data_IF_212460319145
#
_entry.id   IF_212460319145
#
_cell.length_a   1.000
_cell.length_b   1.000
_cell.length_c   1.000
_cell.angle_alpha   90.00
_cell.angle_beta   90.00
_cell.angle_gamma   90.00
#
_symmetry.space_group_name_H-M   'P 1'
#
loop_
_entity.id
_entity.type
_entity.pdbx_description
1 polymer ?
#
# COMPACT_ATOMS: atom_id res chain seq x y z
N UNK A 1 -1.21 -103.60 -18.11
CA UNK A 1 -1.01 -103.09 -16.83
C UNK A 1 -0.43 -101.27 -17.11
N UNK A 2 -1.13 -100.96 -18.41
CA UNK A 2 -0.91 -99.15 -18.73
C UNK A 2 -1.91 -98.34 -18.09
N UNK A 3 -2.85 -99.36 -17.80
CA UNK A 3 -3.99 -98.09 -17.44
C UNK A 3 -4.10 -97.30 -15.88
N UNK A 4 -3.46 -97.52 -15.51
CA UNK A 4 -3.34 -97.24 -13.85
C UNK A 4 -1.86 -95.84 -13.77
N UNK A 5 -1.05 -95.99 -14.74
CA UNK A 5 0.27 -95.23 -14.22
C UNK A 5 -0.40 -93.47 -15.53
N UNK A 6 -1.00 -93.89 -16.84
CA UNK A 6 -1.90 -92.73 -17.27
C UNK A 6 -2.85 -91.83 -16.19
N UNK A 7 -3.73 -92.54 -15.20
CA UNK A 7 -4.31 -92.04 -14.85
C UNK A 7 -3.95 -91.62 -13.72
N UNK A 8 -3.22 -91.92 -13.23
CA UNK A 8 -2.09 -91.01 -11.86
C UNK A 8 -1.18 -89.97 -12.28
N UNK A 9 -0.72 -90.04 -13.80
CA UNK A 9 -0.17 -89.27 -14.11
C UNK A 9 -1.00 -87.64 -14.23
N UNK A 10 -2.25 -88.36 -15.70
CA UNK A 10 -3.25 -87.31 -15.35
C UNK A 10 -3.67 -86.73 -14.39
N UNK A 11 -4.14 -87.50 -13.14
CA UNK A 11 -4.36 -86.72 -12.00
C UNK A 11 -2.75 -86.30 -11.48
N UNK A 12 -1.74 -86.12 -11.29
CA UNK A 12 -1.29 -85.24 -10.88
C UNK A 12 -0.70 -84.22 -11.67
N UNK A 13 -1.00 -83.90 -13.14
CA UNK A 13 -0.80 -82.88 -13.87
C UNK A 13 -2.04 -82.45 -13.68
N UNK A 14 -3.15 -82.74 -13.36
CA UNK A 14 -4.07 -81.60 -13.18
C UNK A 14 -4.02 -81.30 -11.76
N UNK A 15 -3.52 -81.47 -10.67
CA UNK A 15 -3.33 -81.14 -9.52
C UNK A 15 -2.30 -80.32 -9.62
N UNK A 16 -1.07 -80.09 -10.50
CA UNK A 16 0.04 -79.41 -10.50
C UNK A 16 -0.59 -78.08 -11.08
N UNK A 17 -1.32 -78.48 -11.83
CA UNK A 17 -2.00 -77.62 -12.98
C UNK A 17 -2.95 -76.29 -12.05
N UNK A 18 -3.60 -77.00 -11.19
CA UNK A 18 -4.76 -76.69 -10.47
C UNK A 18 -4.23 -75.57 -9.37
N UNK A 19 -2.83 -76.14 -8.47
CA UNK A 19 -1.71 -75.45 -7.54
C UNK A 19 -1.52 -74.51 -8.40
N UNK A 20 -0.90 -74.79 -9.41
CA UNK A 20 0.14 -73.56 -10.17
C UNK A 20 -1.15 -72.06 -10.38
N UNK A 21 -2.02 -72.47 -11.03
CA UNK A 21 -3.56 -71.51 -11.38
C UNK A 21 -3.87 -70.76 -9.94
N UNK A 22 -3.98 -71.56 -9.01
CA UNK A 22 -4.34 -71.08 -7.46
C UNK A 22 -2.53 -70.37 -7.16
N UNK A 23 -1.45 -70.69 -7.42
CA UNK A 23 -0.35 -69.98 -7.38
C UNK A 23 -0.43 -68.66 -7.73
N UNK A 24 -0.50 -68.87 -8.81
CA UNK A 24 -0.61 -67.30 -9.72
C UNK A 24 -1.49 -66.78 -9.37
N UNK A 25 -2.78 -67.28 -9.43
CA UNK A 25 -4.05 -66.14 -8.85
C UNK A 25 -4.27 -65.36 -7.25
N UNK A 26 -3.24 -66.49 -6.49
CA UNK A 26 -2.80 -65.45 -4.93
C UNK A 26 -1.68 -64.36 -5.01
N UNK A 27 -0.53 -64.82 -6.19
CA UNK A 27 0.31 -64.03 -6.95
C UNK A 27 -0.09 -62.52 -7.67
N UNK A 28 -1.10 -62.90 -8.21
CA UNK A 28 -1.84 -61.13 -9.20
C UNK A 28 -2.61 -60.06 -7.82
N UNK A 29 -3.15 -61.07 -6.88
CA UNK A 29 -4.26 -60.76 -5.76
C UNK A 29 -3.08 -59.93 -4.71
N UNK A 30 -1.88 -60.78 -4.44
CA UNK A 30 -0.76 -60.19 -3.54
C UNK A 30 -0.15 -58.88 -4.44
N UNK A 31 -0.21 -58.96 -5.17
CA UNK A 31 0.64 -57.74 -6.75
C UNK A 31 -0.19 -56.59 -6.81
N UNK A 32 -1.39 -56.80 -6.48
CA UNK A 32 -2.57 -55.24 -6.98
C UNK A 32 -2.68 -55.56 -5.37
N UNK A 33 -2.92 -55.99 -4.02
CA UNK A 33 -3.23 -55.47 -3.37
C UNK A 33 -1.66 -54.28 -2.94
N UNK A 34 -0.53 -55.02 -3.09
CA UNK A 34 0.67 -54.19 -3.22
C UNK A 34 1.19 -52.70 -3.78
N UNK A 35 0.78 -52.74 -5.14
CA UNK A 35 0.23 -51.77 -6.37
C UNK A 35 -0.61 -50.62 -5.98
N UNK A 36 -2.00 -51.33 -5.54
CA UNK A 36 -2.94 -50.53 -5.12
C UNK A 36 -2.77 -49.56 -3.74
N UNK A 37 -2.00 -50.60 -2.85
CA UNK A 37 -1.44 -49.41 -1.27
C UNK A 37 -0.15 -48.65 -1.88
N UNK A 38 0.73 -48.60 -2.77
CA UNK A 38 1.70 -48.19 -3.26
C UNK A 38 1.51 -46.87 -4.23
N UNK A 39 0.18 -47.13 -4.34
CA UNK A 39 -0.53 -46.24 -5.43
C UNK A 39 -1.05 -45.21 -4.69
N UNK A 40 -1.93 -45.75 -3.45
CA UNK A 40 -2.23 -44.72 -2.45
C UNK A 40 -1.35 -44.08 -1.81
N UNK A 41 -0.13 -44.44 -1.20
CA UNK A 41 0.30 -43.28 -0.89
C UNK A 41 1.27 -41.96 -1.57
N UNK A 42 1.28 -42.93 -2.97
CA UNK A 42 1.71 -41.95 -4.18
C UNK A 42 0.95 -41.28 -4.57
N UNK A 43 -0.44 -41.22 -4.63
CA UNK A 43 -0.74 -40.27 -4.53
C UNK A 43 -1.40 -39.40 -3.00
N UNK A 44 -1.30 -39.59 -2.15
CA UNK A 44 -1.46 -38.98 -0.58
C UNK A 44 -0.32 -38.22 -0.94
N UNK A 45 1.22 -38.55 -1.10
CA UNK A 45 2.50 -37.54 -0.96
C UNK A 45 1.88 -36.78 -2.07
N UNK A 46 1.71 -36.87 -3.59
CA UNK A 46 1.88 -35.69 -4.42
C UNK A 46 0.36 -35.00 -4.29
N UNK A 47 -0.88 -35.49 -3.81
CA UNK A 47 -1.73 -34.33 -3.18
C UNK A 47 -1.06 -33.39 -1.65
N UNK A 48 -0.28 -34.16 -1.07
CA UNK A 48 -0.03 -33.16 0.16
C UNK A 48 1.26 -32.03 -0.44
N UNK A 49 2.02 -32.43 -1.36
CA UNK A 49 2.94 -31.89 -2.12
C UNK A 49 2.28 -30.57 -2.90
N UNK A 50 1.37 -31.17 -3.76
CA UNK A 50 0.40 -30.15 -4.13
C UNK A 50 0.00 -29.26 -3.44
N UNK A 51 -0.87 -29.76 -2.33
CA UNK A 51 -1.39 -28.48 -1.51
C UNK A 51 -0.24 -27.59 -0.59
N UNK A 52 0.97 -28.30 -0.37
CA UNK A 52 2.00 -27.49 -0.01
C UNK A 52 2.36 -26.15 -1.41
N UNK A 53 2.30 -26.84 -2.14
CA UNK A 53 2.71 -25.93 -3.46
C UNK A 53 1.76 -24.81 -3.34
N UNK A 54 0.41 -24.86 -3.54
CA UNK A 54 -0.84 -24.19 -3.44
C UNK A 54 -0.35 -23.21 -2.53
N UNK A 55 -0.33 -23.65 -1.30
CA UNK A 55 -0.40 -22.59 -0.02
C UNK A 55 1.06 -21.81 0.10
N UNK A 56 2.16 -22.30 -0.62
CA UNK A 56 3.29 -21.83 -0.68
C UNK A 56 2.69 -20.42 -1.92
N UNK A 57 2.33 -20.43 -2.91
CA UNK A 57 1.86 -19.78 -4.11
C UNK A 57 0.75 -19.07 -3.66
N UNK A 58 -0.08 -19.29 -2.94
CA UNK A 58 -1.05 -18.06 -2.28
C UNK A 58 -0.63 -17.28 -1.33
N UNK A 59 0.84 -17.70 -0.31
CA UNK A 59 1.19 -17.02 0.94
C UNK A 59 2.22 -15.81 0.01
N UNK A 60 2.80 -16.28 -0.89
CA UNK A 60 3.74 -15.43 -2.01
C UNK A 60 2.90 -14.63 -2.51
N UNK A 61 1.70 -14.70 -3.38
CA UNK A 61 1.06 -13.68 -3.85
C UNK A 61 0.63 -12.49 -3.12
N UNK A 62 -0.40 -13.56 -1.74
CA UNK A 62 -0.94 -11.94 -1.09
C UNK A 62 0.25 -11.37 -0.14
N UNK A 63 1.47 -12.01 0.03
CA UNK A 63 3.08 -10.81 0.40
C UNK A 63 3.29 -10.15 -0.58
N UNK A 64 3.26 -10.81 -1.65
CA UNK A 64 3.85 -9.30 -2.99
C UNK A 64 3.06 -8.55 -3.05
N UNK A 65 1.65 -8.51 -2.99
CA UNK A 65 0.44 -7.52 -2.62
C UNK A 65 0.73 -6.73 -1.61
N UNK A 66 0.76 -7.53 -0.33
CA UNK A 66 1.31 -6.30 0.93
C UNK A 66 2.72 -5.65 0.65
N UNK A 67 3.60 -6.41 0.47
CA UNK A 67 4.96 -5.42 -0.11
C UNK A 67 4.83 -4.03 -0.99
N UNK A 68 3.57 -4.31 -2.03
CA UNK A 68 4.07 -3.36 -2.94
C UNK A 68 2.88 -2.31 -2.03
N UNK A 69 1.86 -2.98 -1.10
CA UNK A 69 0.78 -1.65 -0.52
C UNK A 69 1.88 -0.79 0.87
N UNK A 70 2.99 -1.13 0.89
CA UNK A 70 3.63 -1.15 2.17
C UNK A 70 4.40 0.09 1.49
N UNK A 71 5.16 -0.47 0.38
CA UNK A 71 6.00 0.82 -0.70
C UNK A 71 5.12 1.82 -1.33
N UNK A 72 3.73 1.46 -1.89
CA UNK A 72 2.97 2.26 -1.90
C UNK A 72 2.40 3.42 -0.78
N UNK A 73 2.01 3.06 0.57
CA UNK A 73 2.19 4.22 1.55
C UNK A 73 3.15 4.81 1.87
N UNK A 74 4.00 4.68 1.91
CA UNK A 74 5.55 4.81 1.95
C UNK A 74 5.42 6.29 0.73
N UNK A 75 5.07 6.37 -0.80
CA UNK A 75 4.91 7.07 -1.53
C UNK A 75 3.93 8.28 -1.36
N UNK A 76 2.62 7.94 -0.60
CA UNK A 76 1.57 8.40 -0.46
C UNK A 76 1.67 9.59 1.11
N UNK A 77 2.91 8.90 1.82
CA UNK A 77 3.18 9.88 3.18
C UNK A 77 4.21 11.09 2.51
N UNK A 78 4.86 10.58 1.70
CA UNK A 78 5.80 11.98 1.64
C UNK A 78 4.86 13.20 0.60
N UNK A 79 3.77 13.08 0.17
CA UNK A 79 2.37 13.36 -0.43
C UNK A 79 1.39 13.99 0.46
N UNK A 80 1.19 13.76 1.54
CA UNK A 80 0.02 13.96 2.17
C UNK A 80 0.10 15.28 2.58
N UNK A 81 1.12 15.71 3.15
CA UNK A 81 1.22 16.93 3.50
C UNK A 81 0.87 18.16 2.79
N UNK A 82 0.89 18.17 1.52
CA UNK A 82 0.53 19.06 0.48
C UNK A 82 -0.56 18.53 -0.41
N UNK A 83 -0.97 17.28 -0.28
CA UNK A 83 -2.29 16.77 -1.17
C UNK A 83 -3.71 17.96 -0.82
N UNK A 84 -4.35 17.84 -1.86
CA UNK A 84 -5.70 18.88 -1.71
C UNK A 84 -6.75 18.85 -1.20
N UNK A 85 -6.61 17.25 -0.96
CA UNK A 85 -7.67 16.17 -0.50
C UNK A 85 -7.24 14.92 -0.13
N UNK A 86 -8.11 14.21 0.94
CA UNK A 86 -8.00 13.30 1.49
C UNK A 86 -8.43 11.83 0.68
N UNK A 87 -8.83 11.90 -0.19
CA UNK A 87 -9.96 10.88 -0.82
C UNK A 87 -9.28 9.74 -0.91
N UNK A 88 -8.28 10.15 -2.09
CA UNK A 88 -7.02 8.94 -2.31
C UNK A 88 -6.43 8.36 -1.17
N UNK A 89 -6.27 8.77 -0.45
CA UNK A 89 -5.77 8.23 1.15
C UNK A 89 -6.39 7.64 1.40
N UNK A 90 -7.84 7.68 1.99
CA UNK A 90 -9.02 6.97 2.47
C UNK A 90 -9.04 5.70 1.54
N UNK A 91 -9.05 6.19 0.10
CA UNK A 91 -8.98 4.56 -0.70
C UNK A 91 -8.04 3.55 -0.72
N UNK A 92 -6.63 4.33 -0.53
CA UNK A 92 -5.35 3.45 -0.14
C UNK A 92 -5.73 2.81 1.21
N UNK A 93 -5.89 3.60 2.51
CA UNK A 93 -5.89 2.69 3.34
C UNK A 93 -6.99 1.73 3.18
N UNK A 94 -8.64 1.63 2.88
CA UNK A 94 -9.09 0.87 2.68
C UNK A 94 -8.10 -0.40 2.08
N UNK A 95 -7.43 -0.61 0.97
CA UNK A 95 -6.98 -1.31 0.13
C UNK A 95 -5.98 -1.73 1.43
N UNK A 96 -4.88 -1.15 1.73
CA UNK A 96 -3.67 -1.62 2.47
C UNK A 96 -4.17 -2.60 3.78
N UNK A 97 -5.31 -1.68 4.56
CA UNK A 97 -5.96 -2.74 5.75
C UNK A 97 -6.24 -3.89 4.87
N UNK A 98 -6.71 -4.00 4.02
CA UNK A 98 -7.58 -5.63 3.59
C UNK A 98 -6.33 -6.72 3.09
N UNK A 99 -5.21 -6.04 2.66
CA UNK A 99 -3.85 -6.41 2.24
C UNK A 99 -3.11 -7.12 3.38
N UNK A 100 -3.00 -6.38 4.42
CA UNK A 100 -2.24 -6.71 5.75
C UNK A 100 -2.74 -7.47 6.43
N UNK A 101 -4.23 -7.33 6.53
CA UNK A 101 -5.37 -8.15 7.31
C UNK A 101 -5.32 -9.93 6.39
N UNK A 102 -4.59 -9.60 5.11
CA UNK A 102 -4.78 -11.15 4.41
C UNK A 102 -3.66 -12.02 5.15
N UNK A 103 -2.40 -10.77 5.07
CA UNK A 103 -0.87 -11.55 5.16
C UNK A 103 -0.91 -12.32 6.70
N UNK A 104 -1.65 -11.22 7.85
CA UNK A 104 -1.74 -11.76 8.95
C UNK A 104 -2.23 -13.21 8.95
N UNK A 105 -3.05 -13.14 8.87
CA UNK A 105 -4.10 -14.59 8.13
C UNK A 105 -2.94 -15.83 8.61
N UNK A 106 -2.53 -15.65 6.90
CA UNK A 106 -1.54 -16.89 6.17
C UNK A 106 -0.04 -16.88 6.40
N UNK A 107 0.23 -15.96 7.59
CA UNK A 107 1.54 -15.79 7.97
C UNK A 107 1.91 -16.42 8.84
N UNK A 108 3.06 -17.35 8.86
CA UNK A 108 3.61 -18.38 10.39
C UNK A 108 3.27 -17.08 11.68
N UNK A 109 2.90 -17.71 12.60
CA UNK A 109 2.87 -17.02 14.14
C UNK A 109 3.30 -16.04 14.64
N UNK A 110 4.83 -16.31 14.01
CA UNK A 110 5.60 -14.77 14.79
C UNK A 110 5.47 -13.75 13.57
N UNK A 111 5.08 -13.72 12.27
CA UNK A 111 5.20 -13.07 11.53
C UNK A 111 3.65 -12.28 11.08
N UNK A 112 3.19 -13.35 11.92
CA UNK A 112 1.48 -12.69 11.79
C UNK A 112 1.45 -11.83 13.22
N UNK A 113 1.95 -11.56 14.15
CA UNK A 113 2.51 -10.91 15.41
C UNK A 113 3.19 -9.13 15.37
N UNK A 114 3.88 -9.59 14.10
CA UNK A 114 4.49 -8.18 13.69
C UNK A 114 3.58 -7.77 12.39
N UNK A 115 3.05 -8.70 11.70
CA UNK A 115 1.98 -7.38 10.87
C UNK A 115 0.83 -7.33 11.38
N UNK A 116 0.24 -7.68 12.78
CA UNK A 116 -0.43 -6.90 13.31
C UNK A 116 -0.10 -5.62 14.47
N UNK A 117 1.25 -6.01 14.90
CA UNK A 117 1.65 -4.83 15.25
C UNK A 117 1.79 -3.19 14.23
N UNK A 118 2.32 -3.97 13.34
CA UNK A 118 2.22 -2.95 12.12
C UNK A 118 0.78 -2.50 11.95
N UNK A 119 -0.11 -2.94 11.08
CA UNK A 119 -1.46 -3.13 11.15
C UNK A 119 -1.69 -1.83 12.31
N UNK A 120 -1.69 -1.73 13.57
CA UNK A 120 -2.09 -0.88 14.56
C UNK A 120 -0.75 -0.16 14.64
N UNK A 121 -0.03 0.30 14.21
CA UNK A 121 0.98 1.24 13.63
C UNK A 121 0.63 2.24 12.46
N UNK A 122 0.03 1.70 11.58
CA UNK A 122 -0.72 2.12 10.27
C UNK A 122 -2.02 3.01 10.39
N UNK A 123 -2.85 2.13 11.54
CA UNK A 123 -4.23 2.59 11.92
C UNK A 123 -3.86 3.92 12.70
N UNK A 124 -3.05 3.79 13.47
CA UNK A 124 -2.42 5.52 14.30
C UNK A 124 -2.27 5.86 14.05
N UNK A 125 -1.32 6.04 12.25
CA UNK A 125 -1.03 7.17 11.18
C UNK A 125 -1.93 7.73 10.49
N UNK A 126 -2.69 6.60 10.39
CA UNK A 126 -3.63 7.00 9.51
C UNK A 126 -4.89 7.83 10.13
N UNK A 127 -5.26 7.43 11.64
CA UNK A 127 -6.25 8.72 12.25
C UNK A 127 -5.70 9.95 12.72
N UNK A 128 -4.49 9.73 12.65
CA UNK A 128 -3.38 11.32 13.08
C UNK A 128 -3.20 12.21 11.81
N UNK A 129 -3.00 11.70 10.71
CA UNK A 129 -3.75 11.96 9.39
C UNK A 129 -5.18 12.62 8.97
N UNK A 130 -5.87 12.09 9.61
CA UNK A 130 -7.51 12.13 9.53
C UNK A 130 -7.50 13.48 10.16
N UNK A 131 -7.30 13.64 11.37
CA UNK A 131 -6.90 15.02 12.36
C UNK A 131 -6.37 15.60 12.01
N UNK A 132 -5.48 15.76 11.70
CA UNK A 132 -4.42 16.74 11.12
C UNK A 132 -4.26 17.64 10.28
N UNK A 133 -4.57 16.24 8.73
CA UNK A 133 -4.52 17.04 7.14
C UNK A 133 -5.98 17.85 7.29
N UNK A 134 -7.22 17.19 7.91
CA UNK A 134 -8.40 17.95 8.14
C UNK A 134 -8.44 19.40 8.11
N UNK A 135 -7.53 19.40 9.81
CA UNK A 135 -7.66 21.27 9.82
C UNK A 135 -6.36 22.01 8.92
N UNK A 136 -5.95 21.36 8.37
CA UNK A 136 -5.35 22.25 7.31
C UNK A 136 -5.52 22.25 6.15
N UNK A 137 -6.25 21.50 5.64
CA UNK A 137 -7.41 21.44 4.41
C UNK A 137 -8.59 22.92 4.83
N UNK A 138 -9.16 23.32 5.94
CA UNK A 138 -9.78 23.97 6.15
C UNK A 138 -9.00 25.77 6.26
N UNK A 139 -7.57 25.67 6.57
CA UNK A 139 -6.89 26.60 6.81
C UNK A 139 -6.39 27.45 4.93
N UNK A 140 -6.23 26.22 4.04
CA UNK A 140 -5.81 25.86 2.94
C UNK A 140 -7.52 26.57 2.18
N UNK A 141 -8.43 26.16 2.96
CA UNK A 141 -9.96 26.98 2.06
C UNK A 141 -9.67 28.44 2.43
N UNK A 142 -9.75 28.90 3.65
CA UNK A 142 -10.11 30.25 4.05
C UNK A 142 -9.09 30.68 3.53
N UNK A 143 -7.54 30.42 3.31
CA UNK A 143 -6.72 30.73 2.33
C UNK A 143 -6.99 31.30 0.77
N UNK A 144 -7.74 30.69 -0.08
CA UNK A 144 -8.09 30.16 -1.58
C UNK A 144 -9.14 31.78 -0.80
N UNK A 145 -10.21 31.77 -0.36
CA UNK A 145 -10.98 32.53 -0.28
C UNK A 145 -10.48 33.97 -0.38
N UNK A 146 -9.68 34.30 1.05
CA UNK A 146 -9.34 36.05 0.99
C UNK A 146 -8.16 35.69 -0.39
N UNK A 147 -7.63 35.06 -0.77
CA UNK A 147 -6.85 35.25 -2.14
C UNK A 147 -7.79 35.55 -3.64
N UNK A 148 -8.95 35.16 -3.54
CA UNK A 148 -10.31 36.09 -4.08
C UNK A 148 -10.86 36.87 -4.02
N UNK A 149 -11.21 37.42 -2.75
CA UNK A 149 -11.23 38.94 -2.22
C UNK A 149 -10.10 39.78 -2.41
N UNK A 150 -8.78 39.38 -2.65
CA UNK A 150 -7.70 40.38 -3.03
C UNK A 150 -8.11 40.82 -4.32
N UNK A 151 -8.09 39.46 -4.99
CA UNK A 151 -8.69 39.90 -6.37
C UNK A 151 -9.33 40.39 -6.46
N UNK A 152 -10.21 40.43 -6.45
CA UNK A 152 -11.84 41.33 -6.50
C UNK A 152 -11.55 42.94 -6.23
N UNK A 153 -11.00 42.89 -5.21
CA UNK A 153 -10.23 44.11 -4.78
C UNK A 153 -9.29 44.90 -5.80
N UNK A 154 -8.29 44.46 -6.19
CA UNK A 154 -7.33 44.76 -7.27
C UNK A 154 -8.04 44.57 -8.40
N UNK A 155 -9.01 44.44 -9.03
CA UNK A 155 -9.90 44.94 -9.97
C UNK A 155 -10.15 45.76 -9.69
N UNK A 156 -10.88 46.13 -8.64
CA UNK A 156 -11.69 47.36 -8.71
C UNK A 156 -10.72 48.90 -8.16
N UNK A 157 -9.34 48.73 -8.04
CA UNK A 157 -8.42 49.14 -7.92
C UNK A 157 -8.18 49.77 -9.53
N UNK A 158 -7.61 49.02 -9.61
CA UNK A 158 -6.95 48.54 -11.63
C UNK A 158 -8.23 49.27 -12.53
N UNK A 159 -9.33 49.16 -12.24
CA UNK A 159 -10.08 49.61 -13.07
C UNK A 159 -10.58 51.65 -12.61
N UNK A 160 -10.30 51.86 -11.44
CA UNK A 160 -9.89 53.40 -11.17
C UNK A 160 -8.39 53.94 -11.79
N UNK A 161 -7.48 53.38 -11.83
CA UNK A 161 -6.80 53.86 -12.26
C UNK A 161 -6.40 53.71 -13.89
N UNK A 162 -7.07 52.88 -14.46
CA UNK A 162 -7.59 52.88 -15.80
C UNK A 162 -8.15 54.44 -16.23
N UNK A 163 -8.49 54.81 -15.08
CA UNK A 163 -9.51 56.02 -15.25
C UNK A 163 -11.00 55.80 -15.56
N UNK A 164 -11.58 54.72 -14.97
CA UNK A 164 -12.74 54.45 -14.79
C UNK A 164 -13.81 55.69 -14.24
N UNK A 165 -13.58 56.32 -13.38
CA UNK A 165 -14.11 57.75 -12.90
C UNK A 165 -13.89 58.97 -13.92
N UNK A 166 -13.11 59.32 -15.00
CA UNK A 166 -13.06 60.09 -16.21
C UNK A 166 -14.54 60.88 -16.68
N UNK A 167 -15.74 60.32 -16.55
CA UNK A 167 -17.12 60.67 -16.73
C UNK A 167 -18.03 61.24 -16.15
N UNK A 168 -17.13 60.76 -14.43
CA UNK A 168 -18.14 61.50 -13.51
C UNK A 168 -17.96 62.70 -13.11
N UNK A 169 -19.04 63.21 -12.64
CA UNK A 169 -19.28 64.70 -11.74
C UNK A 169 -18.59 64.56 -10.94
N UNK A 170 -18.33 65.88 -10.39
CA UNK A 170 -17.70 65.90 -9.15
C UNK A 170 -17.80 65.62 -7.92
N UNK A 171 -19.24 64.98 -7.45
CA UNK A 171 -19.47 64.31 -6.51
C UNK A 171 -19.34 62.97 -6.73
N UNK A 172 -19.48 62.80 -7.55
CA UNK A 172 -19.37 61.31 -7.84
C UNK A 172 -17.71 60.71 -7.96
N UNK A 173 -17.26 61.77 -8.63
CA UNK A 173 -16.03 61.64 -8.90
C UNK A 173 -14.88 61.78 -7.33
N UNK A 174 -14.92 62.25 -6.48
CA UNK A 174 -14.89 62.27 -5.34
C UNK A 174 -15.43 61.31 -4.05
N UNK A 175 -16.78 60.44 -4.55
CA UNK A 175 -16.84 59.25 -3.75
C UNK A 175 -16.26 58.14 -4.01
N UNK A 176 -16.10 58.52 -5.48
CA UNK A 176 -14.62 57.10 -6.53
C UNK A 176 -13.23 56.80 -6.17
N UNK A 177 -13.03 58.43 -5.98
CA UNK A 177 -11.46 58.31 -5.36
C UNK A 177 -11.39 57.79 -3.56
N UNK A 178 -12.64 58.44 -3.15
CA UNK A 178 -12.34 57.78 -1.14
C UNK A 178 -12.83 56.28 -1.69
N UNK A 179 -13.36 55.68 -1.87
CA UNK A 179 -13.74 54.53 -2.45
C UNK A 179 -12.71 53.39 -3.00
N UNK A 180 -11.76 53.89 -4.18
CA UNK A 180 -10.26 53.73 -4.39
C UNK A 180 -9.54 53.32 -3.19
N UNK A 181 -9.38 54.54 -2.15
CA UNK A 181 -8.04 54.90 -1.69
C UNK A 181 -8.91 53.39 -0.30
N UNK A 182 -9.57 53.51 -0.02
CA UNK A 182 -10.39 52.29 1.14
C UNK A 182 -10.23 51.24 0.50
N UNK A 183 -10.40 50.72 -0.93
CA UNK A 183 -10.04 49.18 -1.47
C UNK A 183 -8.38 49.12 -1.46
N UNK A 184 -7.70 50.08 -1.87
CA UNK A 184 -6.28 50.01 -1.96
C UNK A 184 -5.42 49.93 -0.55
N UNK A 185 -6.10 50.32 1.01
CA UNK A 185 -5.58 50.46 2.25
C UNK A 185 -6.21 48.79 2.67
N UNK A 186 -7.51 48.48 2.17
CA UNK A 186 -8.16 47.09 2.54
C UNK A 186 -7.50 46.25 1.89
N UNK A 187 -6.68 45.89 0.27
CA UNK A 187 -5.93 45.30 -0.30
C UNK A 187 -4.75 44.83 0.56
N UNK A 188 -4.05 45.73 0.98
CA UNK A 188 -2.51 46.10 1.59
C UNK A 188 -3.07 45.15 2.87
N UNK A 189 -4.07 45.42 3.94
CA UNK A 189 -4.51 44.70 4.87
C UNK A 189 -4.22 43.50 4.40
N UNK A 190 -5.30 42.82 3.66
CA UNK A 190 -5.86 41.70 3.32
C UNK A 190 -4.17 40.76 2.61
N UNK A 191 -3.61 41.83 1.93
CA UNK A 191 -2.09 41.34 1.19
C UNK A 191 -1.63 40.49 2.68
N UNK A 192 -1.19 41.57 3.61
CA UNK A 192 -0.36 41.10 4.54
C UNK A 192 -0.98 39.64 5.50
N UNK A 193 -2.39 40.13 5.69
CA UNK A 193 -2.61 39.07 6.40
C UNK A 193 -2.87 37.59 5.65
N UNK A 194 -3.35 37.21 4.59
CA UNK A 194 -2.46 36.39 3.53
C UNK A 194 -0.90 35.99 3.48
N UNK A 195 -0.31 36.75 3.43
CA UNK A 195 0.80 36.48 3.37
C UNK A 195 1.47 35.91 5.11
N UNK A 196 0.94 36.16 5.71
CA UNK A 196 1.15 35.49 8.09
C UNK A 196 0.20 33.65 7.52
N UNK A 197 -0.75 33.83 6.72
CA UNK A 197 -1.40 32.65 7.35
C UNK A 197 -0.57 31.60 5.84
N UNK A 198 -0.33 32.59 4.88
CA UNK A 198 0.57 31.13 4.12
C UNK A 198 1.44 30.64 4.87
N UNK A 199 2.12 31.71 5.28
CA UNK A 199 3.62 31.30 6.37
C UNK A 199 3.08 30.29 7.59
N UNK A 200 1.91 30.47 8.38
CA UNK A 200 1.60 29.35 9.30
C UNK A 200 0.98 28.07 8.58
N UNK A 201 0.57 28.10 7.52
CA UNK A 201 -0.34 26.82 6.83
C UNK A 201 1.01 25.98 6.59
N UNK A 202 1.99 26.79 5.99
CA UNK A 202 3.43 26.42 5.32
C UNK A 202 4.26 25.35 6.42
N UNK A 203 4.66 26.63 7.81
CA UNK A 203 4.93 25.50 8.96
C UNK A 203 4.45 24.64 9.89
N UNK A 204 3.06 24.54 9.52
CA UNK A 204 1.72 23.18 9.91
C UNK A 204 2.40 22.10 9.08
N UNK A 205 2.02 22.17 7.54
CA UNK A 205 2.34 21.34 7.15
C UNK A 205 3.74 20.62 6.90
N UNK A 206 5.09 21.74 7.41
CA UNK A 206 6.43 21.45 7.39
C UNK A 206 6.19 20.02 8.56
N UNK A 207 5.54 20.47 9.81
CA UNK A 207 5.59 19.99 11.51
C UNK A 207 4.81 18.45 11.07
N UNK A 208 3.42 18.65 10.28
CA UNK A 208 2.50 17.46 9.72
C UNK A 208 4.19 16.28 9.29
N UNK A 209 4.40 17.10 8.27
CA UNK A 209 5.42 15.94 7.24
C UNK A 209 6.48 15.27 7.83
N UNK A 210 7.46 16.15 8.75
CA UNK A 210 8.40 15.43 9.68
C UNK A 210 7.54 14.59 10.58
N UNK A 211 6.83 14.91 11.45
CA UNK A 211 6.11 13.89 12.37
C UNK A 211 5.84 12.63 11.68
N UNK A 212 5.49 12.21 10.33
CA UNK A 212 4.89 11.22 9.32
C UNK A 212 6.37 11.00 9.37
N UNK A 213 7.43 11.76 8.90
CA UNK A 213 8.55 11.01 8.64
C UNK A 213 9.26 10.25 9.55
N UNK A 214 9.28 10.93 10.62
CA UNK A 214 10.07 10.52 12.44
C UNK A 214 9.07 9.07 12.47
N UNK A 215 7.65 9.18 12.34
CA UNK A 215 6.88 7.96 12.80
C UNK A 215 7.36 7.04 11.91
N UNK A 216 7.45 7.34 10.66
CA UNK A 216 7.47 6.21 9.14
C UNK A 216 8.81 5.34 10.06
N UNK A 217 10.15 6.13 10.49
CA UNK A 217 11.47 5.59 10.68
C UNK A 217 11.15 4.58 11.90
N UNK A 218 10.47 4.99 12.84
CA UNK A 218 9.76 3.92 14.12
C UNK A 218 9.68 2.89 13.00
N UNK A 219 8.62 2.98 12.45
CA UNK A 219 8.10 1.85 12.04
C UNK A 219 8.86 0.86 11.24
N UNK A 220 10.04 1.52 10.35
CA UNK A 220 10.30 1.02 9.36
C UNK A 220 11.06 -0.54 9.64
N UNK A 221 11.88 -0.78 11.02
CA UNK A 221 12.22 -1.30 11.89
C UNK A 221 11.21 -2.84 11.36
N UNK A 222 10.12 -2.80 12.20
CA UNK A 222 8.77 -3.36 12.11
C UNK A 222 8.66 -3.89 10.35
N UNK A 223 8.89 -3.25 9.28
CA UNK A 223 8.62 -3.51 7.68
C UNK A 223 9.65 -4.19 7.76
N UNK A 224 10.98 -3.75 7.76
CA UNK A 224 12.32 -5.13 7.43
C UNK A 224 11.57 -6.43 8.43
N UNK A 225 11.65 -6.41 9.83
CA UNK A 225 11.34 -7.50 10.48
C UNK A 225 10.55 -8.37 9.85
N UNK A 226 9.55 -8.00 9.32
CA UNK A 226 8.43 -8.80 8.41
C UNK A 226 9.48 -9.33 7.52
N UNK A 227 10.02 -8.48 6.07
CA UNK A 227 10.20 -8.94 5.05
C UNK A 227 11.40 -9.80 5.22
N UNK A 228 12.26 -9.46 6.15
CA UNK A 228 13.36 -10.51 6.23
C UNK A 228 13.05 -12.13 6.85
N UNK A 229 11.71 -12.02 7.65
CA UNK A 229 10.73 -13.53 7.88
C UNK A 229 10.61 -13.94 6.57
N UNK A 230 10.00 -13.37 5.77
CA UNK A 230 9.54 -13.77 4.54
C UNK A 230 10.83 -14.40 3.48
N UNK A 231 11.77 -13.53 3.70
CA UNK A 231 13.02 -14.07 3.22
C UNK A 231 13.58 -15.47 3.61
N UNK A 232 13.31 -15.63 4.65
CA UNK A 232 13.41 -16.94 5.09
C UNK A 232 12.70 -18.41 4.45
N UNK A 233 11.18 -17.68 5.22
CA UNK A 233 10.28 -18.62 5.15
C UNK A 233 10.09 -19.06 3.04
N UNK A 234 10.43 -18.42 2.36
CA UNK A 234 10.52 -18.46 0.57
C UNK A 234 11.93 -18.61 -0.17
N UNK A 235 12.80 -18.61 0.58
CA UNK A 235 14.28 -19.27 -0.16
C UNK A 235 14.44 -18.07 -1.25
N UNK A 236 14.82 -16.64 -0.69
CA UNK A 236 14.65 -15.52 -1.70
C UNK A 236 15.75 -14.97 -1.93
N UNK A 237 16.90 -15.93 -2.67
CA UNK A 237 17.89 -14.98 -3.69
C UNK A 237 17.29 -14.63 -5.06
N UNK A 238 15.59 -15.05 -5.33
CA UNK A 238 14.73 -15.18 -6.25
C UNK A 238 13.79 -13.79 -6.69
N UNK A 239 14.55 -12.70 -5.30
CA UNK A 239 13.76 -11.39 -6.08
C UNK A 239 14.33 -10.63 -7.00
N UNK A 240 13.49 -9.72 -7.70
CA UNK A 240 14.65 -8.63 -8.32
C UNK A 240 15.29 -7.45 -7.14
N UNK A 241 15.94 -8.26 -6.72
CA UNK A 241 16.99 -6.50 -5.55
C UNK A 241 16.72 -5.67 -5.78
N UNK A 242 16.31 -5.47 -7.26
CA UNK A 242 15.86 -3.84 -7.28
C UNK A 242 14.69 -3.08 -7.20
N UNK A 243 13.81 -3.91 -7.27
CA UNK A 243 12.71 -3.56 -7.29
C UNK A 243 11.41 -3.89 -6.12
N UNK A 244 11.95 -4.90 -5.00
CA UNK A 244 11.38 -5.30 -3.69
C UNK A 244 12.36 -5.35 -2.66
N UNK A 245 13.42 -4.63 -2.62
CA UNK A 245 14.58 -4.69 -1.98
C UNK A 245 13.95 -3.39 -0.95
N UNK A 246 13.03 -3.70 0.17
CA UNK A 246 13.29 -2.65 0.86
C UNK A 246 13.79 -3.17 1.92
N UNK A 247 14.80 -3.97 2.04
CA UNK A 247 15.72 -4.37 3.25
C UNK A 247 17.07 -3.36 3.68
N UNK A 248 16.95 -2.08 2.19
CA UNK A 248 17.84 -0.82 2.33
C UNK A 248 16.65 0.23 2.65
N UNK A 249 16.66 0.35 3.81
CA UNK A 249 16.35 1.33 4.82
C UNK A 249 16.74 2.95 4.13
N UNK A 250 17.92 3.02 4.09
CA UNK A 250 18.18 3.98 3.75
C UNK A 250 17.61 4.55 2.51
N UNK A 251 17.86 3.70 1.11
CA UNK A 251 17.17 4.49 0.09
C UNK A 251 15.69 4.58 -0.15
N UNK A 252 15.29 3.69 1.10
CA UNK A 252 13.72 4.00 1.05
C UNK A 252 13.45 5.26 2.00
N UNK A 253 14.04 5.45 3.19
CA UNK A 253 14.09 7.26 3.77
C UNK A 253 14.93 8.14 2.51
N UNK A 254 15.64 7.89 1.65
CA UNK A 254 15.57 8.98 0.92
C UNK A 254 14.86 8.88 0.03
N UNK A 255 14.05 8.16 -0.47
CA UNK A 255 12.56 8.38 -1.44
C UNK A 255 11.61 9.06 -1.37
N UNK A 256 11.47 8.75 0.21
CA UNK A 256 10.36 10.16 1.17
C UNK A 256 10.98 11.19 1.46
N UNK A 257 11.96 11.59 2.09
CA UNK A 257 12.76 13.07 1.92
C UNK A 257 12.72 13.52 0.20
N UNK A 258 13.16 12.66 -0.88
CA UNK A 258 12.68 13.64 -2.11
C UNK A 258 11.59 14.11 -2.22
N UNK A 259 10.30 12.74 -2.24
CA UNK A 259 9.29 13.36 -2.81
C UNK A 259 8.60 14.27 -2.03
N UNK A 260 8.88 14.46 -0.18
CA UNK A 260 8.65 15.57 0.53
C UNK A 260 9.47 17.28 0.19
N UNK A 261 11.04 17.32 -0.16
CA UNK A 261 11.14 18.33 -0.68
C UNK A 261 10.69 18.29 -2.44
N UNK A 262 10.66 17.79 -3.02
CA UNK A 262 9.67 18.34 -4.37
C UNK A 262 8.75 18.63 -3.80
N UNK A 263 7.78 18.22 -3.13
CA UNK A 263 6.22 18.79 -2.71
C UNK A 263 6.21 19.98 -2.05
N UNK A 264 7.25 19.73 -1.12
CA UNK A 264 7.80 21.64 -0.61
C UNK A 264 8.30 22.44 -1.30
N UNK A 265 9.49 22.16 -2.11
CA UNK A 265 9.81 22.93 -2.71
C UNK A 265 8.51 23.80 -3.62
N UNK A 266 7.69 22.93 -4.19
CA UNK A 266 6.67 23.58 -4.87
C UNK A 266 5.64 24.43 -4.54
N UNK A 267 5.30 24.04 -2.87
CA UNK A 267 4.75 24.76 -2.13
C UNK A 267 5.57 26.12 -2.16
N UNK A 268 6.77 26.08 -1.30
CA UNK A 268 7.30 27.50 -1.67
C UNK A 268 7.83 28.36 -2.60
N UNK A 269 7.43 27.84 -4.06
CA UNK A 269 8.06 28.52 -5.00
C UNK A 269 6.81 29.37 -5.37
N UNK A 270 4.63 28.38 -4.81
CA UNK A 270 3.85 29.19 -4.88
C UNK A 270 3.70 30.39 -3.95
N UNK A 271 4.23 30.34 -2.67
CA UNK A 271 3.99 31.04 -1.83
C UNK A 271 4.99 32.86 -2.60
N UNK A 272 6.30 32.31 -2.92
CA UNK A 272 7.36 33.16 -3.52
C UNK A 272 6.73 34.15 -4.80
N UNK A 273 5.65 33.46 -5.32
CA UNK A 273 4.81 34.05 -6.36
C UNK A 273 4.28 34.93 -5.97
N UNK A 274 3.29 34.85 -4.74
CA UNK A 274 2.62 36.04 -4.50
C UNK A 274 2.91 36.77 -3.82
#
# INVERSE_FOLDING_TARGET
MNGISTFLQLNSALITGLLGMLGALGGVIITNYYNSKNSDKKINFDLLDKDRERKFNLRKEIYLEAVDSIVDFEAMLGGIATASSLDEFNQFHRIQTKKLKKLELISDMDISIKVADLSAHFRYLINYILTEKEALLEKERELNELVERIKVIGQKVEWFEEGGAKSYNAKAAAEAKLEYLNNNRLGQVLSAEMTEKVKQLFHEQQKLAMYLLDYFDNISGLIGTIYKGFRADFGLDLFDSNRHDLSDQINLKHKINKNFQEAMGDAKNKISSL
#
